data_IF_556931095109
#
_entry.id   IF_556931095109
#
_cell.length_a   1.000
_cell.length_b   1.000
_cell.length_c   1.000
_cell.angle_alpha   90.00
_cell.angle_beta   90.00
_cell.angle_gamma   90.00
#
_symmetry.space_group_name_H-M   'P 1'
#
loop_
_entity.id
_entity.type
_entity.pdbx_description
1 polymer ?
#
# COMPACT_ATOMS: atom_id res chain seq x y z
N UNK A 1 5.77 11.09 -15.00
CA UNK A 1 7.24 11.10 -14.69
C UNK A 1 8.25 10.18 -15.21
N UNK A 2 9.01 10.02 -15.72
CA UNK A 2 10.35 9.02 -16.38
C UNK A 2 9.56 7.39 -15.27
N UNK A 3 9.19 6.17 -15.99
CA UNK A 3 9.53 4.77 -14.97
C UNK A 3 10.72 4.67 -13.67
N UNK A 4 11.71 5.43 -14.22
CA UNK A 4 12.70 5.05 -13.21
C UNK A 4 12.74 6.15 -12.15
N UNK A 5 12.84 7.49 -12.52
CA UNK A 5 12.06 8.35 -11.63
C UNK A 5 10.99 8.17 -10.03
N UNK A 6 9.82 7.37 -11.00
CA UNK A 6 8.70 6.74 -9.67
C UNK A 6 9.15 5.81 -9.16
N UNK A 7 10.21 4.51 -9.80
CA UNK A 7 10.65 3.72 -9.23
C UNK A 7 11.74 4.05 -8.16
N UNK A 8 12.39 4.93 -8.25
CA UNK A 8 13.40 5.31 -6.97
C UNK A 8 12.77 6.44 -6.10
N UNK A 9 12.05 6.89 -6.90
CA UNK A 9 11.07 7.75 -5.59
C UNK A 9 10.19 6.50 -4.30
N UNK A 10 9.88 5.17 -5.17
CA UNK A 10 9.04 4.50 -3.94
C UNK A 10 10.35 3.40 -3.37
N UNK A 11 11.44 3.63 -3.81
CA UNK A 11 12.36 3.11 -3.06
C UNK A 11 12.85 4.02 -2.31
N UNK A 12 13.28 4.74 -2.02
CA UNK A 12 13.65 5.96 -1.21
C UNK A 12 12.57 6.32 -0.06
N UNK A 13 11.72 6.32 -0.49
CA UNK A 13 10.30 6.45 0.44
C UNK A 13 10.55 5.30 1.58
N UNK A 14 10.18 4.05 0.71
CA UNK A 14 9.46 2.62 1.34
C UNK A 14 11.19 2.33 2.11
N UNK A 15 12.42 2.76 1.92
CA UNK A 15 13.69 2.46 2.97
C UNK A 15 13.55 3.98 4.50
N UNK A 16 12.86 5.09 4.28
CA UNK A 16 13.02 5.72 5.14
C UNK A 16 11.63 5.19 6.23
N UNK A 17 11.15 4.60 5.60
CA UNK A 17 9.40 4.16 6.51
C UNK A 17 9.89 3.05 7.05
N UNK A 18 10.92 2.18 6.43
CA UNK A 18 11.37 1.31 6.97
C UNK A 18 12.24 1.39 8.45
N UNK A 19 13.54 2.09 7.76
CA UNK A 19 14.02 2.95 8.91
C UNK A 19 13.43 3.50 10.44
N UNK A 20 12.12 4.20 9.69
CA UNK A 20 11.67 4.80 10.86
C UNK A 20 10.72 3.81 11.67
N UNK A 21 9.99 3.01 11.38
CA UNK A 21 9.69 1.64 12.16
C UNK A 21 10.98 0.79 13.03
N UNK A 22 11.20 0.70 12.32
CA UNK A 22 12.49 -0.12 12.59
C UNK A 22 13.44 0.69 13.92
N UNK A 23 13.73 1.47 13.97
CA UNK A 23 14.14 2.68 14.75
C UNK A 23 13.66 2.99 15.82
N UNK A 24 11.79 2.81 15.85
CA UNK A 24 11.56 3.70 16.91
C UNK A 24 10.86 2.44 17.46
N UNK A 25 10.96 1.17 16.70
CA UNK A 25 10.80 -0.37 17.61
C UNK A 25 12.09 -0.80 18.66
N UNK A 26 13.13 -0.47 18.01
CA UNK A 26 14.51 -0.63 18.59
C UNK A 26 14.22 0.49 20.06
N UNK A 27 13.48 1.64 19.77
CA UNK A 27 13.40 2.71 20.92
C UNK A 27 12.45 2.10 21.77
N UNK A 28 11.56 1.18 21.32
CA UNK A 28 10.47 1.15 22.37
C UNK A 28 11.21 -0.40 23.37
N UNK A 29 11.42 -1.22 22.46
CA UNK A 29 12.12 -2.77 22.74
C UNK A 29 13.47 -1.88 24.15
N UNK A 30 14.27 -1.22 24.21
CA UNK A 30 15.30 -0.77 24.78
C UNK A 30 14.55 0.28 26.17
N UNK A 31 13.55 0.85 26.13
CA UNK A 31 13.23 1.63 27.11
C UNK A 31 11.67 1.40 27.51
N UNK A 32 11.01 0.92 27.23
CA UNK A 32 9.42 0.19 27.45
C UNK A 32 9.22 -1.12 28.50
N UNK A 33 8.85 -0.73 29.82
CA UNK A 33 9.18 -1.94 30.30
C UNK A 33 7.82 -2.96 29.58
N UNK A 34 7.98 -4.20 29.17
CA UNK A 34 7.06 -5.35 28.69
C UNK A 34 5.80 -5.27 29.29
N UNK A 35 4.24 -5.26 28.40
CA UNK A 35 3.08 -5.68 28.72
C UNK A 35 3.04 -4.80 29.88
N UNK A 36 3.53 -3.71 29.88
CA UNK A 36 3.36 -2.38 31.28
C UNK A 36 2.44 -0.90 30.68
N UNK A 37 1.81 -0.15 30.79
CA UNK A 37 0.73 1.04 30.14
C UNK A 37 2.35 1.72 30.63
N UNK A 38 2.65 2.82 29.96
CA UNK A 38 3.45 3.90 29.94
C UNK A 38 2.72 5.05 29.47
N UNK A 39 2.00 5.67 30.03
CA UNK A 39 1.47 7.11 30.00
C UNK A 39 2.22 8.62 29.31
N UNK A 40 1.81 8.56 27.88
CA UNK A 40 2.45 10.20 27.34
C UNK A 40 1.58 11.21 27.50
N UNK A 41 0.23 11.29 26.62
CA UNK A 41 -0.94 12.18 26.98
C UNK A 41 -1.97 11.75 27.97
N UNK A 42 -1.82 11.56 29.02
CA UNK A 42 -2.99 10.79 30.09
C UNK A 42 -3.23 9.53 29.28
N UNK A 43 -4.59 9.53 29.11
CA UNK A 43 -5.40 8.15 28.65
C UNK A 43 -5.29 8.40 26.45
N UNK A 44 -5.00 9.78 26.26
CA UNK A 44 -5.08 10.15 24.95
C UNK A 44 -4.12 8.90 24.23
N UNK A 45 -2.85 9.46 24.58
CA UNK A 45 -1.77 8.53 24.12
C UNK A 45 -0.85 7.40 25.21
N UNK A 46 -1.10 6.40 24.91
CA UNK A 46 -0.11 5.50 25.82
C UNK A 46 0.58 4.42 24.92
N UNK A 47 1.66 3.85 25.75
CA UNK A 47 2.74 3.19 25.22
C UNK A 47 2.94 2.04 26.09
N UNK A 48 2.04 0.23 24.92
CA UNK A 48 2.47 -0.21 26.12
C UNK A 48 3.56 -1.77 24.79
N UNK A 49 4.20 -2.37 25.04
CA UNK A 49 5.17 -2.95 24.90
C UNK A 49 4.18 -4.39 24.20
N UNK A 50 4.37 -4.73 23.47
CA UNK A 50 3.92 -6.30 23.08
C UNK A 50 4.60 -6.97 22.04
N UNK A 51 4.13 -8.03 21.61
CA UNK A 51 5.09 -9.04 20.75
C UNK A 51 3.58 -9.75 20.11
N UNK A 52 3.47 -8.88 18.97
CA UNK A 52 1.93 -9.65 18.39
C UNK A 52 2.49 -10.86 17.43
N UNK A 53 2.02 -11.98 17.62
CA UNK A 53 2.08 -13.26 16.72
C UNK A 53 1.55 -13.22 14.80
N UNK A 54 0.31 -12.17 15.55
CA UNK A 54 -0.57 -11.88 14.04
C UNK A 54 -2.23 -12.19 14.55
N UNK A 55 -2.25 -12.96 15.50
CA UNK A 55 -3.87 -13.34 15.83
C UNK A 55 -4.48 -12.71 16.74
N UNK A 56 -5.52 -11.43 16.07
CA UNK A 56 -6.52 -11.13 16.36
C UNK A 56 -7.28 -12.57 17.23
N UNK A 57 -7.65 -12.51 18.60
CA UNK A 57 -8.66 -13.90 18.79
C UNK A 57 -7.75 -14.64 19.24
N UNK A 58 -6.45 -14.83 19.72
CA UNK A 58 -5.99 -16.52 20.17
C UNK A 58 -6.16 -17.05 19.14
N UNK A 59 -6.12 -16.80 17.79
CA UNK A 59 -5.79 -18.16 16.82
C UNK A 59 -4.42 -18.51 16.81
N UNK A 60 -3.67 -18.65 17.49
CA UNK A 60 -2.61 -18.97 17.49
C UNK A 60 -1.08 -19.12 16.86
N UNK A 61 -0.76 -19.11 17.03
CA UNK A 61 1.09 -18.53 16.94
C UNK A 61 1.13 -19.74 15.67
N UNK A 62 0.64 -20.71 15.44
CA UNK A 62 0.70 -21.96 14.25
C UNK A 62 0.09 -21.21 13.13
N UNK A 63 -0.36 -19.94 13.08
CA UNK A 63 -0.55 -19.75 11.31
C UNK A 63 0.27 -18.25 11.33
N UNK A 64 0.49 -17.68 12.29
CA UNK A 64 1.71 -16.31 12.31
C UNK A 64 2.73 -16.35 10.37
N UNK A 65 3.28 -17.68 9.82
CA UNK A 65 3.87 -17.74 9.08
C UNK A 65 2.81 -17.43 7.78
N UNK A 66 1.38 -17.53 7.47
CA UNK A 66 0.61 -17.20 7.02
C UNK A 66 0.26 -15.52 6.11
N UNK A 67 0.55 -14.46 7.60
CA UNK A 67 0.86 -13.08 7.71
C UNK A 67 2.24 -12.69 7.04
N UNK A 68 2.96 -13.76 7.09
CA UNK A 68 4.62 -13.17 6.45
C UNK A 68 4.74 -13.70 5.08
N UNK A 69 4.02 -14.61 4.39
CA UNK A 69 3.45 -14.97 3.20
C UNK A 69 2.99 -14.34 2.64
N UNK A 70 1.54 -12.89 3.36
CA UNK A 70 0.53 -12.23 2.42
C UNK A 70 1.49 -11.03 2.67
N UNK A 71 2.17 -10.49 3.87
CA UNK A 71 3.47 -9.24 3.42
C UNK A 71 4.12 -9.65 2.44
N UNK A 72 4.94 -10.48 2.27
CA UNK A 72 5.95 -10.75 1.38
C UNK A 72 5.22 -10.70 -0.07
N UNK A 73 4.02 -11.17 -0.58
CA UNK A 73 3.67 -10.86 -1.73
C UNK A 73 3.20 -9.38 -1.82
N UNK A 74 2.42 -9.24 -0.82
CA UNK A 74 1.93 -7.73 -1.01
C UNK A 74 3.22 -7.12 -1.55
N UNK A 75 4.35 -6.78 -1.08
CA UNK A 75 5.96 -6.51 -0.76
C UNK A 75 6.19 -6.59 -2.20
N UNK A 76 5.83 -7.44 -3.20
CA UNK A 76 6.54 -8.17 -4.32
C UNK A 76 5.76 -7.87 -5.20
N UNK A 77 4.37 -7.59 -5.07
CA UNK A 77 3.09 -6.55 -6.01
C UNK A 77 3.51 -5.20 -6.26
N UNK A 78 3.62 -5.10 -4.85
CA UNK A 78 3.96 -3.63 -5.19
C UNK A 78 5.45 -3.17 -5.67
N UNK A 79 6.02 -3.48 -5.75
CA UNK A 79 7.71 -4.01 -6.37
C UNK A 79 7.27 -3.90 -7.98
N UNK A 80 7.20 -4.74 -8.39
CA UNK A 80 6.54 -5.17 -9.33
C UNK A 80 5.41 -3.95 -10.33
N UNK A 81 4.45 -3.52 -9.82
CA UNK A 81 3.88 -2.44 -9.76
C UNK A 81 4.35 -1.00 -10.39
N UNK A 82 5.70 -0.57 -9.02
CA UNK A 82 6.44 0.29 -9.15
C UNK A 82 7.37 0.24 -10.42
N UNK A 83 7.81 -0.94 -10.43
CA UNK A 83 8.84 -0.69 -11.90
C UNK A 83 8.38 -0.85 -13.03
N UNK A 84 6.78 -1.54 -13.33
CA UNK A 84 5.87 -1.64 -14.69
C UNK A 84 5.07 -1.04 -15.11
N UNK A 85 4.45 -0.29 -14.21
CA UNK A 85 3.10 0.25 -14.47
C UNK A 85 2.83 2.11 -13.49
N UNK A 86 3.95 2.14 -12.43
CA UNK A 86 3.90 3.35 -11.83
C UNK A 86 4.43 4.56 -12.95
N UNK A 87 3.81 5.75 -13.25
CA UNK A 87 4.35 6.95 -14.23
C UNK A 87 4.09 8.41 -12.98
N UNK A 88 2.89 7.74 -11.92
CA UNK A 88 2.41 9.05 -11.42
C UNK A 88 3.39 9.42 -10.05
N UNK A 89 3.24 10.46 -9.99
CA UNK A 89 4.14 10.70 -8.56
C UNK A 89 3.09 10.67 -7.27
N UNK A 90 1.86 10.78 -7.25
CA UNK A 90 1.14 10.22 -6.56
C UNK A 90 1.23 9.06 -5.90
N UNK A 91 0.77 8.02 -7.28
CA UNK A 91 1.13 6.35 -6.85
C UNK A 91 2.69 6.41 -6.52
N UNK A 92 3.44 6.71 -6.84
CA UNK A 92 5.20 6.89 -6.62
C UNK A 92 5.26 6.62 -4.64
N UNK A 93 4.34 8.29 -4.58
CA UNK A 93 4.59 8.42 -2.95
C UNK A 93 3.74 7.27 -2.24
N UNK A 94 2.45 7.14 -2.42
CA UNK A 94 1.64 6.47 -2.31
C UNK A 94 2.17 4.74 -1.67
N UNK A 95 2.67 4.31 -3.47
CA UNK A 95 3.10 3.06 -2.78
C UNK A 95 4.51 2.78 -1.95
N UNK A 96 5.09 3.71 -2.65
CA UNK A 96 7.03 3.40 -1.61
C UNK A 96 6.17 3.86 -0.08
N UNK A 97 5.38 4.86 0.45
CA UNK A 97 5.18 4.42 1.88
C UNK A 97 4.52 3.55 2.28
N UNK A 98 3.38 2.85 1.51
CA UNK A 98 2.84 1.68 2.35
C UNK A 98 4.11 0.64 2.27
N UNK A 99 4.52 0.17 0.92
CA UNK A 99 5.98 -0.85 0.78
C UNK A 99 6.26 -0.66 2.09
N UNK A 100 6.90 0.87 2.69
CA UNK A 100 8.33 1.12 3.64
C UNK A 100 7.43 0.15 5.01
N UNK A 101 6.04 0.48 5.07
CA UNK A 101 5.21 -0.04 6.06
C UNK A 101 5.06 -1.60 6.02
N UNK A 102 4.89 -1.99 5.13
CA UNK A 102 4.91 -3.62 4.79
C UNK A 102 6.08 -4.23 5.15
N UNK A 103 6.97 -3.59 4.72
CA UNK A 103 8.55 -3.91 4.59
C UNK A 103 9.08 -4.23 6.72
N UNK A 104 8.51 -3.16 7.17
CA UNK A 104 8.73 -3.20 8.66
C UNK A 104 8.02 -4.34 9.24
N UNK A 105 6.66 -4.32 9.10
CA UNK A 105 5.85 -5.54 9.42
C UNK A 105 6.95 -7.04 9.16
N UNK A 106 7.32 -7.21 8.10
CA UNK A 106 7.69 -8.08 7.10
C UNK A 106 9.02 -8.08 8.21
N UNK A 107 9.92 -7.72 7.95
CA UNK A 107 11.48 -7.68 8.94
C UNK A 107 10.91 -8.22 9.99
N UNK A 108 10.01 -7.66 10.83
CA UNK A 108 9.42 -8.71 12.38
C UNK A 108 10.00 -9.82 12.08
N UNK A 109 8.86 -10.34 11.10
CA UNK A 109 8.35 -11.53 10.68
C UNK A 109 9.29 -12.37 10.59
N UNK A 110 10.55 -12.27 9.67
CA UNK A 110 11.43 -12.55 9.34
C UNK A 110 13.09 -13.00 9.84
N UNK A 111 12.86 -11.94 11.39
CA UNK A 111 14.13 -11.81 12.14
C UNK A 111 14.10 -11.60 13.16
N UNK A 112 12.80 -11.91 14.11
CA UNK A 112 12.78 -11.56 15.39
C UNK A 112 12.22 -13.05 15.86
N UNK A 113 12.00 -13.25 16.87
CA UNK A 113 11.62 -14.58 18.04
C UNK A 113 9.85 -14.95 17.97
N UNK A 114 10.00 -16.15 17.69
CA UNK A 114 10.51 -16.79 17.98
C UNK A 114 11.33 -18.00 16.68
N UNK A 115 11.10 -17.29 15.17
CA UNK A 115 12.40 -17.77 14.54
C UNK A 115 11.89 -17.39 12.96
N UNK A 116 12.20 -17.35 12.20
CA UNK A 116 12.53 -16.87 10.75
C UNK A 116 11.10 -17.38 10.47
N UNK A 117 10.29 -16.24 9.79
CA UNK A 117 8.76 -16.72 9.36
C UNK A 117 7.78 -16.23 9.77
N UNK A 118 8.07 -16.79 11.18
CA UNK A 118 7.07 -16.74 12.27
C UNK A 118 7.51 -15.74 13.10
N UNK A 119 8.11 -14.82 13.37
CA UNK A 119 8.90 -13.66 13.99
C UNK A 119 7.26 -13.09 14.10
N UNK A 120 7.52 -12.49 15.89
CA UNK A 120 6.59 -11.74 16.14
C UNK A 120 6.90 -9.95 15.73
N UNK A 121 5.65 -9.08 15.36
CA UNK A 121 5.76 -7.88 15.17
C UNK A 121 5.79 -7.19 16.75
N UNK A 122 6.69 -6.06 16.83
CA UNK A 122 6.61 -5.34 17.44
C UNK A 122 5.69 -4.09 18.02
N UNK A 123 4.64 -3.96 18.33
CA UNK A 123 3.66 -3.26 18.34
C UNK A 123 3.84 -2.76 20.13
N UNK A 124 3.73 -1.20 20.26
CA UNK A 124 4.25 -0.19 21.31
C UNK A 124 3.04 0.79 21.44
N UNK A 125 2.10 1.35 20.38
CA UNK A 125 1.22 2.42 20.40
C UNK A 125 0.10 2.15 20.78
N UNK A 126 -0.52 2.72 21.63
CA UNK A 126 -1.92 2.47 22.57
C UNK A 126 -2.23 3.81 22.07
N UNK A 127 -3.76 3.96 22.10
CA UNK A 127 -4.57 5.09 21.85
C UNK A 127 -6.16 4.42 22.01
N UNK A 128 -6.29 3.98 23.46
CA UNK A 128 -7.46 3.20 23.94
C UNK A 128 -8.76 4.12 23.44
N UNK A 129 -8.83 5.32 23.04
CA UNK A 129 -9.90 6.18 22.76
C UNK A 129 -10.39 5.59 21.18
N UNK A 130 -9.46 5.22 20.21
CA UNK A 130 -9.70 5.48 19.22
C UNK A 130 -10.02 3.72 18.75
N UNK A 131 -9.15 2.37 19.42
CA UNK A 131 -9.14 1.14 19.18
C UNK A 131 -8.56 0.64 20.10
N UNK A 132 -8.74 -0.84 20.01
CA UNK A 132 -8.68 -1.52 21.66
C UNK A 132 -7.50 -1.76 21.06
N UNK A 133 -6.97 -2.36 19.76
CA UNK A 133 -5.65 -2.77 19.55
C UNK A 133 -4.34 -1.76 19.47
N UNK A 134 -3.28 -2.50 19.97
CA UNK A 134 -2.09 -1.79 20.22
C UNK A 134 -1.12 -1.93 18.54
N UNK A 135 -0.64 -1.23 18.19
CA UNK A 135 -0.06 -0.97 16.53
C UNK A 135 1.46 -0.45 17.09
N UNK A 136 2.11 -0.12 15.22
CA UNK A 136 3.33 0.44 15.39
C UNK A 136 3.48 1.48 14.30
N UNK A 137 4.68 2.18 14.12
CA UNK A 137 4.46 3.30 12.60
C UNK A 137 4.51 2.52 11.25
N UNK A 138 4.87 1.07 11.17
CA UNK A 138 4.67 0.60 10.20
C UNK A 138 3.06 0.25 9.81
N UNK A 139 2.20 0.59 10.86
CA UNK A 139 0.40 0.16 10.63
C UNK A 139 0.08 0.98 10.38
N UNK A 140 0.70 2.57 10.87
CA UNK A 140 0.37 3.43 10.31
C UNK A 140 0.21 3.94 9.04
N UNK A 141 1.38 3.71 8.50
CA UNK A 141 1.67 4.06 7.33
C UNK A 141 0.56 2.65 6.58
N UNK A 142 0.95 1.70 6.60
CA UNK A 142 -0.05 0.29 6.09
C UNK A 142 -1.68 1.46 5.14
N UNK A 143 -1.76 1.58 7.22
CA UNK A 143 -3.86 1.86 7.66
C UNK A 143 -4.02 3.29 6.25
N UNK A 144 -3.00 4.20 6.99
CA UNK A 144 -3.40 5.35 6.09
C UNK A 144 -3.34 5.32 4.72
N UNK A 145 -2.09 4.68 4.12
CA UNK A 145 -2.18 4.51 2.54
C UNK A 145 -2.79 3.42 1.80
N UNK A 146 -3.60 2.52 2.47
CA UNK A 146 -4.17 1.52 2.08
C UNK A 146 -5.94 2.63 1.79
N UNK A 147 -5.86 3.38 3.00
CA UNK A 147 -7.38 4.83 2.85
C UNK A 147 -7.13 5.24 1.30
N UNK A 148 -5.26 5.77 1.20
CA UNK A 148 -5.24 6.59 -0.12
C UNK A 148 -5.47 6.28 -1.23
N UNK A 149 -5.19 5.19 -1.04
CA UNK A 149 -5.03 4.17 -2.46
C UNK A 149 -6.70 3.63 -2.60
N UNK A 150 -7.29 3.32 -1.76
CA UNK A 150 -8.74 3.31 -2.40
C UNK A 150 -9.65 4.92 -2.73
N UNK A 151 -9.49 5.82 -2.10
CA UNK A 151 -9.26 7.16 -2.50
C UNK A 151 -9.06 7.19 -3.95
N UNK A 152 -7.94 7.15 -4.45
CA UNK A 152 -7.26 7.36 -6.04
C UNK A 152 -8.11 6.70 -6.42
N UNK A 153 -8.07 5.28 -6.21
CA UNK A 153 -9.10 4.50 -7.06
C UNK A 153 -10.73 4.78 -7.29
N UNK A 154 -11.09 5.35 -6.00
CA UNK A 154 -12.76 5.69 -5.97
C UNK A 154 -12.57 7.15 -7.17
N UNK A 155 -11.45 7.93 -7.29
CA UNK A 155 -11.57 9.31 -8.31
C UNK A 155 -10.78 8.86 -9.43
N UNK A 156 -10.80 7.54 -9.84
CA UNK A 156 -10.84 7.29 -11.13
C UNK A 156 -9.02 7.31 -11.05
N UNK A 157 -8.21 7.71 -10.41
CA UNK A 157 -6.41 7.91 -10.75
C UNK A 157 -6.07 6.59 -11.20
N UNK A 158 -5.58 6.67 -12.06
CA UNK A 158 -4.43 5.47 -13.12
C UNK A 158 -2.61 5.88 -12.40
N UNK A 159 -2.66 4.10 -12.06
CA UNK A 159 -0.73 3.93 -12.01
C UNK A 159 0.15 5.32 -12.75
N UNK A 160 -0.15 5.17 -13.83
CA UNK A 160 0.45 6.29 -15.10
C UNK A 160 0.17 7.82 -14.58
N UNK A 161 -1.00 8.01 -14.23
CA UNK A 161 -1.59 9.44 -13.49
C UNK A 161 -2.41 9.67 -14.97
N UNK A 162 -3.10 8.87 -15.80
CA UNK A 162 -4.12 9.52 -16.08
C UNK A 162 -5.49 9.05 -15.57
N UNK A 163 -6.44 9.94 -15.55
CA UNK A 163 -8.03 9.92 -14.88
C UNK A 163 -9.02 9.32 -15.92
N UNK A 164 -9.58 7.79 -15.70
CA UNK A 164 -10.50 7.22 -16.53
C UNK A 164 -11.60 8.35 -16.05
N UNK A 165 -12.76 9.48 -16.24
CA UNK A 165 -13.65 10.14 -16.32
C UNK A 165 -14.54 9.07 -17.48
N UNK A 166 -15.82 9.34 -16.76
CA UNK A 166 -17.13 8.60 -17.24
C UNK A 166 -17.00 9.71 -18.51
N UNK A 167 -16.61 11.15 -18.68
CA UNK A 167 -16.81 12.06 -19.31
C UNK A 167 -15.82 11.68 -20.57
N UNK A 168 -14.72 11.33 -20.68
CA UNK A 168 -13.99 10.62 -21.35
C UNK A 168 -14.12 9.48 -22.07
N UNK A 169 -14.92 8.48 -21.64
CA UNK A 169 -15.72 7.52 -22.43
C UNK A 169 -17.13 7.85 -23.13
N UNK A 170 -17.66 8.94 -22.61
CA UNK A 170 -19.06 9.70 -23.13
C UNK A 170 -17.86 10.45 -25.10
N UNK A 171 -16.68 11.30 -24.55
CA UNK A 171 -16.60 11.87 -25.58
C UNK A 171 -15.80 10.66 -26.47
N UNK A 172 -15.53 9.50 -26.18
CA UNK A 172 -14.85 8.79 -27.53
C UNK A 172 -15.76 7.80 -28.10
N UNK A 173 -17.16 7.62 -27.45
CA UNK A 173 -18.03 6.88 -28.15
C UNK A 173 -19.23 8.07 -29.07
N UNK A 174 -18.89 9.06 -28.92
CA UNK A 174 -19.74 10.07 -29.16
C UNK A 174 -18.60 10.51 -30.44
N UNK A 175 -17.26 10.73 -30.44
CA UNK A 175 -16.51 10.69 -31.42
C UNK A 175 -16.34 9.58 -32.50
N UNK A 176 -16.43 8.05 -32.39
CA UNK A 176 -16.94 6.98 -32.59
C UNK A 176 -18.05 6.84 -33.76
N UNK A 177 -19.40 7.10 -32.74
CA UNK A 177 -20.74 7.33 -33.71
C UNK A 177 -20.82 8.55 -34.63
N UNK A 178 -19.84 9.75 -35.20
CA UNK A 178 -19.63 10.79 -35.95
C UNK A 178 -18.99 10.28 -36.98
N UNK A 179 -18.21 9.09 -37.23
CA UNK A 179 -17.23 8.69 -38.16
C UNK A 179 -18.69 8.45 -39.49
N UNK A 180 -18.49 9.47 -40.75
CA UNK A 180 -19.46 8.83 -41.57
C UNK A 180 -18.76 7.98 -42.53
N UNK A 181 -20.09 6.38 -42.62
CA UNK A 181 -19.63 5.57 -43.40
C UNK A 181 -19.57 5.58 -44.93
N UNK A 182 -18.45 5.78 -45.29
CA UNK A 182 -17.94 6.53 -46.59
C UNK A 182 -18.92 4.90 -47.86
N UNK A 183 -20.05 6.05 -48.11
CA UNK A 183 -20.97 5.59 -49.29
C UNK A 183 -20.00 5.78 -50.55
N UNK A 184 -19.39 3.96 -50.10
CA UNK A 184 -19.23 3.69 -51.72
C UNK A 184 -20.36 4.16 -53.02
N UNK A 185 -20.00 4.83 -53.72
CA UNK A 185 -20.37 5.28 -54.65
C UNK A 185 -20.45 4.12 -55.94
N UNK A 186 -21.45 3.39 -56.19
CA UNK A 186 -21.17 2.59 -57.36
C UNK A 186 -22.09 3.60 -58.26
N UNK A 187 -20.99 3.68 -59.23
CA UNK A 187 -21.16 4.37 -60.70
C UNK A 187 -21.70 3.38 -61.40
N UNK A 188 -22.78 3.74 -62.01
CA UNK A 188 -23.59 2.49 -62.98
C UNK A 188 -22.83 2.54 -64.58
N UNK A 189 -22.17 1.51 -64.90
CA UNK A 189 -21.81 1.26 -65.89
C UNK A 189 -22.71 1.91 -67.65
N UNK A 190 -22.38 2.37 -68.11
CA UNK A 190 -23.41 3.19 -69.20
C UNK A 190 -22.81 1.70 -70.30
N UNK A 191 -23.66 1.04 -70.99
CA UNK A 191 -23.75 0.95 -72.11
C UNK A 191 -24.20 1.76 -73.01
N UNK A 192 -23.24 2.11 -73.97
CA UNK A 192 -23.58 2.33 -75.39
C UNK A 192 -23.20 1.26 -76.56
N UNK A 193 -23.70 1.10 -77.63
CA UNK A 193 -23.87 0.36 -78.99
C UNK A 193 -22.92 0.00 -79.13
#
# INVERSE_FOLDING_TARGET
>A
MRAAAAGTLTAILAVLVLAADQFTKYLALENLPYQETVPVLGDFLQLYLTRNPGAAFSLGEEVTWIFTIILAFAAGLIVFLAAARVRSRRWAVVLGLLLGGILGNLTDRLVREPGFAVGHVIDFIYTPWMMPAIYNVADMFIVTMMIVVALLVLIGLQLDGTRDTRAARAEEADTESETPVATTDASPLRTDD
#
